data_IF_405942121418
#
_entry.id   IF_405942121418
#
_cell.length_a   1.000
_cell.length_b   1.000
_cell.length_c   1.000
_cell.angle_alpha   90.00
_cell.angle_beta   90.00
_cell.angle_gamma   90.00
#
_symmetry.space_group_name_H-M   'P 1'
#
loop_
_entity.id
_entity.type
_entity.pdbx_description
1 polymer ?
#
# COMPACT_ATOMS: atom_id res chain seq x y z
N UNK A 1 7.22 35.03 3.93
CA UNK A 1 8.03 35.28 5.01
C UNK A 1 6.81 34.42 6.01
N UNK A 2 5.82 34.99 6.68
CA UNK A 2 5.31 34.48 7.24
C UNK A 2 4.68 32.99 7.63
N UNK A 3 4.12 32.91 6.26
CA UNK A 3 3.55 31.11 6.25
C UNK A 3 4.59 29.99 5.88
N UNK A 4 6.14 30.21 5.76
CA UNK A 4 6.91 29.51 5.42
C UNK A 4 7.98 29.62 6.58
N UNK A 5 7.73 30.87 8.00
CA UNK A 5 7.84 29.97 9.04
C UNK A 5 6.73 29.15 10.07
N UNK A 6 5.16 29.46 9.71
CA UNK A 6 4.30 28.51 10.11
C UNK A 6 4.61 27.33 9.99
N UNK A 7 5.14 26.80 8.08
CA UNK A 7 5.12 25.85 7.97
C UNK A 7 6.16 24.97 8.80
N UNK A 8 7.32 26.04 8.33
CA UNK A 8 8.81 25.09 9.51
C UNK A 8 8.25 24.52 10.42
N UNK A 9 7.58 25.39 11.68
CA UNK A 9 7.26 24.91 12.60
C UNK A 9 6.34 23.78 12.82
N UNK A 10 5.40 23.51 11.93
CA UNK A 10 4.32 22.63 12.15
C UNK A 10 5.61 21.31 11.36
N UNK A 11 6.23 21.64 10.56
CA UNK A 11 7.13 20.72 10.31
C UNK A 11 8.16 19.61 11.21
N UNK A 12 8.79 20.43 12.60
CA UNK A 12 9.15 20.67 13.57
C UNK A 12 8.79 19.99 14.80
N UNK A 13 6.88 20.11 14.74
CA UNK A 13 6.29 19.28 15.76
C UNK A 13 5.94 18.04 14.98
N UNK A 14 5.54 17.82 13.90
CA UNK A 14 5.18 16.52 13.23
C UNK A 14 6.64 15.68 13.68
N UNK A 15 8.08 16.27 13.69
CA UNK A 15 9.13 15.83 13.86
C UNK A 15 9.56 15.50 15.07
N UNK A 16 8.71 16.05 16.05
CA UNK A 16 8.92 15.59 17.75
C UNK A 16 7.78 14.95 17.88
N UNK A 17 6.85 14.63 17.10
CA UNK A 17 5.77 13.87 17.00
C UNK A 17 6.14 12.49 16.77
N UNK A 18 6.44 12.25 15.46
CA UNK A 18 6.09 10.98 14.82
C UNK A 18 7.39 9.81 14.69
N UNK A 19 8.95 10.75 14.67
CA UNK A 19 10.09 10.56 14.94
C UNK A 19 10.54 9.57 16.01
N UNK A 20 9.82 9.68 17.47
CA UNK A 20 10.56 8.85 18.72
C UNK A 20 9.87 7.37 18.02
N UNK A 21 8.59 7.77 17.71
CA UNK A 21 7.70 6.33 17.68
C UNK A 21 8.23 5.60 16.34
N UNK A 22 8.86 6.22 15.17
CA UNK A 22 9.61 5.45 13.89
C UNK A 22 11.23 5.26 14.63
N UNK A 23 11.74 5.98 15.66
CA UNK A 23 12.91 5.29 15.69
C UNK A 23 13.26 4.33 16.36
N UNK A 24 12.33 3.99 17.00
CA UNK A 24 12.08 2.30 17.55
C UNK A 24 12.31 1.62 16.85
N UNK A 25 11.28 1.38 15.52
CA UNK A 25 11.87 0.27 14.97
C UNK A 25 13.39 -0.37 14.32
N UNK A 26 14.46 1.06 14.52
CA UNK A 26 15.04 0.48 14.24
C UNK A 26 16.55 1.04 15.68
N UNK A 27 15.99 1.12 16.76
CA UNK A 27 16.76 0.96 18.30
C UNK A 27 17.60 -0.33 18.71
N UNK A 28 18.80 0.28 18.83
CA UNK A 28 19.97 -0.95 18.96
C UNK A 28 19.84 -1.92 17.76
N UNK A 29 19.61 -1.58 16.68
CA UNK A 29 20.00 -2.99 15.48
C UNK A 29 21.86 -2.11 14.77
N UNK A 30 21.58 -3.14 14.34
CA UNK A 30 23.42 -2.63 14.08
C UNK A 30 22.63 -2.20 11.98
N UNK A 31 23.62 -1.66 11.69
CA UNK A 31 24.02 -0.72 10.46
C UNK A 31 23.15 -1.58 9.35
N UNK A 32 23.41 -2.46 9.25
CA UNK A 32 23.13 -3.56 7.83
C UNK A 32 21.75 -4.31 8.76
N UNK A 33 21.30 -4.54 9.94
CA UNK A 33 19.71 -4.80 10.23
C UNK A 33 19.23 -3.53 10.16
N UNK A 34 19.06 -2.19 10.35
CA UNK A 34 18.81 -1.48 10.42
C UNK A 34 18.22 -0.78 8.71
N UNK A 35 19.42 -0.93 7.79
CA UNK A 35 19.26 -0.98 6.38
C UNK A 35 17.46 -1.74 5.77
N UNK A 36 17.86 -3.35 6.12
CA UNK A 36 16.71 -3.28 6.46
C UNK A 36 15.58 -3.55 7.18
N UNK A 37 15.14 -3.17 8.38
CA UNK A 37 14.51 -2.78 8.76
C UNK A 37 13.59 -1.39 8.09
N UNK A 38 14.25 -0.44 7.74
CA UNK A 38 13.85 0.55 6.82
C UNK A 38 13.29 0.37 5.44
N UNK A 39 13.74 -0.49 4.79
CA UNK A 39 13.40 -1.14 3.49
C UNK A 39 12.14 -1.78 3.64
N UNK A 40 12.05 -2.86 4.60
CA UNK A 40 11.02 -3.35 5.07
C UNK A 40 9.76 -2.72 5.53
N UNK A 41 9.90 -1.23 6.43
CA UNK A 41 9.32 -0.46 6.35
C UNK A 41 8.93 0.07 5.75
N UNK A 42 9.48 0.75 4.05
CA UNK A 42 9.36 1.26 3.42
C UNK A 42 8.03 0.81 1.90
N UNK A 43 8.51 -0.87 2.43
CA UNK A 43 7.63 -1.83 1.73
C UNK A 43 6.26 -2.03 2.27
N UNK A 44 6.24 -2.13 3.45
CA UNK A 44 4.94 -2.68 4.18
C UNK A 44 4.34 -1.07 4.38
N UNK A 45 4.36 -0.43 5.06
CA UNK A 45 3.96 1.21 5.89
C UNK A 45 3.84 1.85 4.21
N UNK A 46 4.59 1.61 3.51
CA UNK A 46 5.13 2.97 2.35
C UNK A 46 3.43 2.28 1.58
N UNK A 47 2.98 0.84 1.29
CA UNK A 47 2.15 0.34 0.36
C UNK A 47 0.97 0.95 1.51
N UNK A 48 0.70 0.75 3.01
CA UNK A 48 0.03 0.84 3.66
C UNK A 48 -0.57 2.57 3.43
N UNK A 49 0.50 3.25 3.13
CA UNK A 49 0.28 4.88 2.97
C UNK A 49 -0.73 5.07 1.81
N UNK A 50 -0.43 4.49 0.80
CA UNK A 50 -0.65 4.68 -0.63
C UNK A 50 -2.16 3.88 -0.91
N UNK A 51 -2.35 2.52 -0.36
CA UNK A 51 -3.63 1.92 -0.28
C UNK A 51 -4.79 2.99 -0.54
N UNK A 52 -5.99 3.03 -1.59
CA UNK A 52 -6.99 3.68 -2.08
C UNK A 52 -7.86 2.87 -0.68
N UNK A 53 -8.10 1.92 -0.30
CA UNK A 53 -8.55 1.20 0.90
C UNK A 53 -8.14 0.54 1.55
N UNK A 54 -8.45 0.73 2.96
CA UNK A 54 -7.61 -0.33 4.03
C UNK A 54 -7.55 -2.01 3.95
N UNK A 55 -6.79 -2.02 4.46
CA UNK A 55 -6.80 -3.91 4.08
C UNK A 55 -7.13 -5.03 5.53
N UNK A 56 -7.00 -6.14 6.28
CA UNK A 56 -6.43 -6.73 6.99
C UNK A 56 -5.15 -7.17 7.02
N UNK A 57 -4.50 -7.48 8.10
CA UNK A 57 -2.68 -7.96 7.54
C UNK A 57 -2.85 -9.05 6.68
N UNK A 58 -4.05 -10.07 6.68
CA UNK A 58 -3.76 -11.44 5.98
C UNK A 58 -3.90 -10.65 4.50
N UNK A 59 -4.73 -9.93 4.12
CA UNK A 59 -4.81 -9.10 3.15
C UNK A 59 -3.52 -8.30 2.21
N UNK A 60 -2.94 -8.16 3.19
CA UNK A 60 -1.62 -7.02 3.22
C UNK A 60 -0.62 -8.46 2.68
N UNK A 61 -0.55 -9.32 3.82
CA UNK A 61 0.33 -10.48 3.31
C UNK A 61 0.40 -11.09 2.01
N UNK A 62 -0.59 -11.55 1.49
CA UNK A 62 -0.61 -11.90 0.10
C UNK A 62 -0.82 -11.27 -1.05
N UNK A 63 -1.00 -9.44 -0.80
CA UNK A 63 -0.51 -8.55 -1.42
C UNK A 63 1.04 -8.57 -1.96
N UNK A 64 1.54 -7.99 -0.28
CA UNK A 64 3.01 -7.29 -0.72
C UNK A 64 4.02 -8.38 -0.37
N UNK A 65 3.59 -9.97 -1.14
CA UNK A 65 4.69 -11.07 -0.63
C UNK A 65 4.66 -10.96 0.54
N UNK A 66 4.27 -10.84 2.06
CA UNK A 66 4.92 -11.04 3.17
C UNK A 66 4.47 -11.96 4.22
N UNK A 67 5.05 -12.33 5.04
CA UNK A 67 4.30 -13.69 6.02
C UNK A 67 3.99 -12.42 6.83
N UNK A 68 2.51 -13.02 7.34
CA UNK A 68 1.97 -12.17 8.49
C UNK A 68 2.28 -11.63 9.81
N UNK A 69 2.83 -12.85 9.99
CA UNK A 69 3.41 -12.47 11.24
C UNK A 69 4.99 -11.16 11.48
N UNK A 70 5.52 -11.23 9.91
CA UNK A 70 6.24 -10.02 9.78
C UNK A 70 6.06 -8.56 9.75
N UNK A 71 4.66 -8.86 9.00
CA UNK A 71 3.75 -7.36 9.33
C UNK A 71 3.67 -7.22 10.66
N UNK A 72 2.96 -8.18 11.50
CA UNK A 72 2.40 -8.26 12.47
C UNK A 72 3.56 -7.28 13.02
N UNK A 73 4.39 -8.57 13.69
CA UNK A 73 5.70 -7.56 14.69
C UNK A 73 5.88 -6.11 13.51
N UNK A 74 5.84 -5.18 12.71
CA UNK A 74 6.20 -4.14 12.16
C UNK A 74 5.28 -3.16 12.93
N UNK A 75 3.48 -3.81 12.59
CA UNK A 75 2.88 -2.41 13.08
C UNK A 75 2.73 -2.43 14.32
N UNK A 76 3.24 -3.92 15.34
CA UNK A 76 2.93 -3.96 16.85
C UNK A 76 3.49 -2.35 17.27
N UNK A 77 5.04 -2.44 16.22
CA UNK A 77 5.86 -0.70 17.20
C UNK A 77 4.84 0.21 16.93
N UNK A 78 3.77 0.27 15.92
CA UNK A 78 3.10 1.66 15.85
C UNK A 78 1.81 1.95 16.14
N UNK A 79 1.24 1.56 17.50
CA UNK A 79 -0.15 1.65 17.90
C UNK A 79 -0.73 2.71 17.94
N UNK A 80 0.60 3.44 18.23
CA UNK A 80 0.00 5.18 18.61
C UNK A 80 0.09 6.06 17.53
N UNK A 81 0.27 5.22 16.13
CA UNK A 81 -0.48 6.10 14.68
C UNK A 81 -0.95 5.31 14.12
N UNK A 82 -1.20 4.12 14.20
CA UNK A 82 -2.08 3.18 13.78
C UNK A 82 -3.49 2.34 14.40
N UNK A 83 -4.32 2.10 14.40
CA UNK A 83 -5.32 1.21 14.63
C UNK A 83 -5.30 0.30 14.18
N UNK A 84 -4.54 -1.01 15.00
CA UNK A 84 -3.76 -2.56 14.17
C UNK A 84 -5.58 -3.18 15.12
N UNK A 85 -6.37 -3.81 14.76
CA UNK A 85 -7.08 -4.80 15.02
C UNK A 85 -7.07 -6.22 15.34
N UNK A 86 -7.19 -6.72 16.61
CA UNK A 86 -6.63 -8.25 17.00
C UNK A 86 -7.80 -9.10 16.10
N UNK A 87 -8.86 -8.25 15.04
CA UNK A 87 -9.24 -9.25 14.33
C UNK A 87 -8.59 -9.26 12.91
N UNK A 88 -7.85 -10.83 12.30
CA UNK A 88 -7.55 -10.70 11.15
C UNK A 88 -8.22 -10.51 10.12
N UNK A 89 -9.40 -9.91 10.59
CA UNK A 89 -10.21 -9.56 8.77
C UNK A 89 -10.68 -8.55 8.94
N UNK A 90 -10.29 -7.48 10.34
CA UNK A 90 -10.52 -6.24 10.43
C UNK A 90 -8.89 -5.12 10.10
N UNK A 91 -9.24 -4.04 8.81
CA UNK A 91 -8.42 -3.16 8.62
C UNK A 91 -7.56 -2.52 9.06
N UNK A 92 -6.16 -2.55 8.92
CA UNK A 92 -4.96 -1.27 9.62
C UNK A 92 -5.60 -0.18 8.82
N UNK A 93 -5.84 0.95 9.96
CA UNK A 93 -6.12 2.32 9.88
C UNK A 93 -4.78 3.10 10.18
N UNK A 94 -4.87 4.34 9.64
CA UNK A 94 -3.80 5.23 10.10
C UNK A 94 -4.89 6.26 11.14
N UNK A 95 -4.42 6.53 12.18
CA UNK A 95 -5.32 7.08 13.43
C UNK A 95 -4.75 8.46 12.89
N UNK A 96 -4.43 9.33 11.97
CA UNK A 96 -4.28 10.79 11.75
C UNK A 96 -3.85 10.82 10.24
N UNK A 97 -4.29 11.47 9.74
CA UNK A 97 -3.97 11.68 7.89
C UNK A 97 -2.71 12.63 8.18
N UNK A 98 -2.14 13.14 9.08
CA UNK A 98 -0.72 14.28 8.74
C UNK A 98 0.38 13.82 9.06
N UNK A 99 -0.08 11.74 9.54
CA UNK A 99 0.94 11.02 9.62
C UNK A 99 1.28 10.21 8.03
N UNK A 100 0.50 10.25 7.35
CA UNK A 100 0.60 9.97 5.87
C UNK A 100 1.22 11.25 5.53
N UNK A 101 0.48 12.19 5.56
CA UNK A 101 1.68 13.52 4.50
C UNK A 101 2.56 14.05 5.20
N UNK A 102 3.55 13.30 6.94
CA UNK A 102 4.34 13.27 7.28
C UNK A 102 5.44 12.20 6.29
N UNK A 103 5.12 11.17 6.23
CA UNK A 103 5.69 10.17 5.63
C UNK A 103 6.24 10.44 3.94
N UNK A 104 5.42 10.89 3.42
CA UNK A 104 5.12 11.59 2.09
C UNK A 104 5.74 12.58 1.57
N UNK A 105 6.00 13.34 2.43
CA UNK A 105 6.47 15.03 2.34
C UNK A 105 7.87 14.85 1.45
N UNK A 106 8.30 15.44 0.13
CA UNK A 106 9.56 15.50 -0.55
C UNK A 106 10.46 16.34 0.05
N UNK A 107 10.18 17.01 0.36
CA UNK A 107 11.17 18.12 1.75
C UNK A 107 11.43 17.59 2.67
N UNK A 108 11.02 15.71 3.14
CA UNK A 108 11.54 15.22 4.39
C UNK A 108 12.87 13.96 3.70
N UNK A 109 12.65 14.09 2.50
CA UNK A 109 13.55 12.93 1.37
C UNK A 109 14.66 12.55 2.10
N UNK A 110 15.67 13.64 2.85
CA UNK A 110 16.93 13.58 3.07
C UNK A 110 16.78 14.18 5.10
N UNK A 111 15.69 14.09 5.39
CA UNK A 111 15.77 15.13 6.32
C UNK A 111 15.50 13.41 8.03
N UNK A 112 14.94 12.62 7.35
CA UNK A 112 14.77 11.01 7.99
C UNK A 112 14.66 10.13 7.00
N UNK A 113 15.00 8.68 7.85
CA UNK A 113 15.30 7.53 7.09
C UNK A 113 13.81 6.77 6.78
N UNK A 114 12.66 7.62 7.16
CA UNK A 114 11.70 6.79 6.72
C UNK A 114 10.67 7.63 6.19
N UNK A 115 11.20 8.33 5.29
CA UNK A 115 10.25 8.97 3.92
C UNK A 115 9.95 7.94 3.46
N UNK A 116 8.96 7.72 2.56
CA UNK A 116 8.07 7.15 1.42
C UNK A 116 8.07 7.78 0.09
N UNK A 117 8.78 6.89 -1.21
CA UNK A 117 8.67 8.07 -2.40
C UNK A 117 7.22 7.48 -2.62
N UNK A 118 6.13 8.41 -2.88
CA UNK A 118 4.85 7.79 -2.70
C UNK A 118 4.72 7.45 -4.54
N UNK A 119 5.50 7.69 -5.41
CA UNK A 119 5.32 7.47 -6.86
C UNK A 119 5.61 6.17 -6.99
N UNK A 120 6.66 5.63 -6.29
CA UNK A 120 7.47 4.39 -6.20
C UNK A 120 6.40 3.59 -5.21
N UNK A 121 6.23 3.81 -4.23
CA UNK A 121 5.06 3.17 -3.38
C UNK A 121 3.78 2.51 -4.28
N UNK A 122 3.41 3.62 -5.14
CA UNK A 122 2.27 3.62 -5.47
C UNK A 122 2.54 2.30 -6.85
N UNK A 123 3.59 2.62 -7.61
CA UNK A 123 4.26 1.77 -8.65
C UNK A 123 4.56 0.14 -8.54
N UNK A 124 5.18 -0.14 -6.88
CA UNK A 124 5.34 -1.30 -6.20
C UNK A 124 4.13 -1.71 -6.09
N UNK A 125 2.98 -1.18 -5.32
CA UNK A 125 1.37 -1.56 -5.03
C UNK A 125 0.97 -1.98 -6.36
N UNK A 126 1.11 -1.27 -7.40
CA UNK A 126 0.20 -1.68 -8.41
C UNK A 126 1.09 -3.05 -9.33
N UNK A 127 2.26 -3.29 -8.94
CA UNK A 127 2.75 -4.50 -9.49
C UNK A 127 2.49 -5.80 -8.73
N UNK A 128 2.47 -5.42 -7.71
CA UNK A 128 1.94 -6.51 -6.54
C UNK A 128 0.37 -6.66 -6.73
N UNK A 129 -0.76 -5.98 -7.08
CA UNK A 129 -2.04 -6.06 -7.52
C UNK A 129 -1.90 -7.00 -9.05
N UNK A 130 -1.27 -6.76 -9.67
CA UNK A 130 -0.83 -7.26 -11.11
C UNK A 130 -0.46 -8.84 -11.24
N UNK A 131 0.44 -8.93 -9.99
CA UNK A 131 0.76 -10.49 -9.49
C UNK A 131 -0.51 -10.73 -9.29
N UNK A 132 -1.36 -10.19 -8.22
CA UNK A 132 -1.99 -11.46 -7.41
C UNK A 132 -3.06 -11.20 -8.62
N UNK A 133 -3.54 -10.97 -9.39
CA UNK A 133 -4.64 -10.82 -10.40
C UNK A 133 -3.91 -12.14 -11.47
N UNK A 134 -3.04 -12.10 -11.85
CA UNK A 134 -2.54 -12.99 -12.67
C UNK A 134 -2.31 -14.38 -12.13
N UNK A 135 -2.40 -14.49 -10.78
CA UNK A 135 -2.34 -15.62 -10.22
C UNK A 135 -3.76 -16.39 -9.86
N UNK A 136 -4.54 -15.71 -9.18
CA UNK A 136 -6.28 -15.63 -9.37
C UNK A 136 -6.92 -15.55 -9.94
N UNK A 137 -7.17 -14.90 -11.00
CA UNK A 137 -8.09 -14.42 -12.44
C UNK A 137 -7.95 -15.35 -13.44
N UNK A 138 -8.63 -16.22 -13.72
CA UNK A 138 -8.50 -16.63 -14.86
C UNK A 138 -9.36 -15.89 -15.78
N UNK A 139 -8.67 -16.24 -17.21
CA UNK A 139 -9.33 -15.46 -18.21
C UNK A 139 -10.24 -16.35 -18.53
N UNK A 140 -11.62 -15.37 -18.97
CA UNK A 140 -12.99 -15.68 -19.58
C UNK A 140 -13.51 -16.11 -17.67
N UNK A 141 -13.72 -15.43 -17.07
CA UNK A 141 -14.38 -15.74 -15.79
C UNK A 141 -15.69 -16.30 -16.41
N UNK A 142 -16.69 -16.05 -17.51
CA UNK A 142 -18.16 -16.02 -17.88
C UNK A 142 -17.71 -17.44 -18.34
N UNK A 143 -16.58 -18.78 -18.92
CA UNK A 143 -16.29 -19.60 -19.33
C UNK A 143 -17.52 -19.28 -20.43
N UNK A 144 -17.31 -18.26 -21.44
CA UNK A 144 -17.78 -18.19 -22.67
C UNK A 144 -17.53 -18.10 -23.63
N UNK A 145 -17.52 -19.93 -24.11
CA UNK A 145 -17.29 -20.30 -25.36
C UNK A 145 -17.87 -19.59 -26.47
N UNK A 146 -16.97 -19.10 -27.55
CA UNK A 146 -17.42 -18.32 -28.28
C UNK A 146 -18.08 -19.00 -28.80
N UNK A 147 -19.67 -18.71 -29.03
CA UNK A 147 -20.78 -19.69 -29.83
C UNK A 147 -20.68 -17.99 -30.85
N UNK A 148 -20.01 -17.84 -31.48
CA UNK A 148 -20.13 -17.40 -32.88
C UNK A 148 -20.90 -18.26 -33.62
N UNK A 149 -22.32 -17.64 -33.22
CA UNK A 149 -23.28 -18.30 -34.26
C UNK A 149 -23.10 -17.59 -35.93
N UNK A 150 -22.80 -18.82 -36.15
CA UNK A 150 -22.67 -18.38 -37.62
C UNK A 150 -23.77 -17.63 -38.11
N UNK A 151 -23.75 -16.50 -38.31
CA UNK A 151 -24.38 -15.70 -39.44
C UNK A 151 -24.73 -16.34 -40.66
N UNK A 152 -24.54 -17.46 -41.50
CA UNK A 152 -24.96 -17.85 -42.70
C UNK A 152 -26.29 -18.59 -42.77
N UNK A 153 -27.41 -18.39 -41.96
CA UNK A 153 -28.41 -18.65 -42.71
C UNK A 153 -29.81 -18.22 -42.55
N UNK A 154 -29.74 -17.28 -43.07
CA UNK A 154 -30.65 -16.24 -43.60
C UNK A 154 -30.67 -16.88 -45.15
N UNK A 155 -31.69 -17.77 -45.09
CA UNK A 155 -32.19 -18.37 -46.70
C UNK A 155 -33.13 -17.21 -46.97
N UNK A 156 -32.44 -16.58 -48.43
CA UNK A 156 -33.12 -15.34 -48.94
C UNK A 156 -34.03 -16.67 -49.79
N UNK A 157 -35.55 -16.40 -49.20
CA UNK A 157 -36.64 -17.31 -50.26
C UNK A 157 -37.00 -16.04 -51.27
N UNK A 158 -36.42 -16.12 -52.39
CA UNK A 158 -37.10 -15.77 -53.34
C UNK A 158 -39.08 -15.97 -53.77
N UNK A 159 -38.88 -14.66 -53.85
CA UNK A 159 -41.14 -14.41 -54.15
C UNK A 159 -40.80 -13.80 -55.44
N UNK A 160 -41.14 -14.93 -56.19
CA UNK A 160 -41.85 -14.70 -57.43
C UNK A 160 -43.11 -13.75 -57.53
N UNK A 161 -43.30 -13.20 -58.28
CA UNK A 161 -44.49 -12.20 -58.78
C UNK A 161 -44.44 -12.58 -60.30
#
# INVERSE_FOLDING_TARGET
>A
KFLQFQRESQISQLDATYLPVLNRLIEGLANRQRDRAIERFRHILGSIVVLGSPLPTSALGRLLNVQKEMINDQLDLLHSVLSIPSSDQSPVRMLHLSFRDFLVDDEKRHKHLFWVDEKRAHNQLAMQCLRVMNMHLETDMCKLIQQGTNCATISSKHIDS
#
